data_IF_476509850183
#
_entry.id   IF_476509850183
#
_cell.length_a   1.000
_cell.length_b   1.000
_cell.length_c   1.000
_cell.angle_alpha   90.00
_cell.angle_beta   90.00
_cell.angle_gamma   90.00
#
_symmetry.space_group_name_H-M   'P 1'
#
loop_
_entity.id
_entity.type
_entity.pdbx_description
1 polymer ?
#
# COMPACT_ATOMS: atom_id res chain seq x y z
N UNK A 1 3.77 -8.27 -5.02
CA UNK A 1 3.26 -6.43 -5.53
C UNK A 1 1.35 -6.67 -5.55
N UNK A 2 0.96 -7.35 -6.85
CA UNK A 2 -0.59 -7.24 -6.73
C UNK A 2 -1.99 -7.62 -5.97
N UNK A 3 -0.99 -8.98 -5.76
CA UNK A 3 -1.66 -9.93 -4.64
C UNK A 3 -1.60 -8.92 -3.56
N UNK A 4 -0.25 -8.41 -3.18
CA UNK A 4 -0.01 -7.26 -1.64
C UNK A 4 -0.46 -6.57 -1.27
N UNK A 5 -0.98 -5.71 -2.60
CA UNK A 5 -1.64 -4.49 -2.50
C UNK A 5 -3.72 -4.78 -2.70
N UNK A 6 -4.06 -6.16 -2.99
CA UNK A 6 -5.52 -6.57 -3.08
C UNK A 6 -5.92 -7.15 -1.30
N UNK A 7 -4.82 -7.14 -0.54
CA UNK A 7 -4.82 -7.62 0.94
C UNK A 7 -6.09 -6.93 1.08
N UNK A 8 -6.94 -7.18 2.59
CA UNK A 8 -7.94 -6.27 3.31
C UNK A 8 -6.96 -5.39 4.87
N UNK A 9 -6.29 -5.93 4.70
CA UNK A 9 -5.05 -5.72 5.89
C UNK A 9 -4.61 -4.11 5.65
N UNK A 10 -3.93 -3.02 6.31
CA UNK A 10 -3.14 -2.10 6.00
C UNK A 10 -2.19 -2.47 5.52
N UNK A 11 -2.08 -2.08 4.41
CA UNK A 11 -0.24 -1.54 3.58
C UNK A 11 0.21 -0.29 3.32
N UNK A 12 -0.33 0.82 3.65
CA UNK A 12 0.01 1.83 3.45
C UNK A 12 1.49 2.34 3.60
N UNK A 13 1.94 1.50 4.62
CA UNK A 13 3.89 1.71 5.31
C UNK A 13 4.65 1.31 4.17
N UNK A 14 3.83 0.20 3.31
CA UNK A 14 4.69 -0.80 2.44
C UNK A 14 5.08 -0.03 1.03
N UNK A 15 3.87 0.69 0.95
CA UNK A 15 2.99 1.12 -0.62
C UNK A 15 4.65 1.70 -0.91
N UNK A 16 4.84 2.63 -0.72
CA UNK A 16 5.94 3.57 -1.62
C UNK A 16 7.49 2.61 -1.64
N UNK A 17 7.97 1.90 -0.88
CA UNK A 17 9.11 1.09 -0.58
C UNK A 17 9.01 0.03 -1.64
N UNK A 18 7.70 -0.75 -1.75
CA UNK A 18 7.42 -2.15 -2.74
C UNK A 18 7.27 -1.33 -4.14
N UNK A 19 6.33 -0.04 -4.33
CA UNK A 19 6.42 0.26 -6.08
C UNK A 19 7.89 0.94 -5.97
N UNK A 20 8.87 1.75 -5.22
CA UNK A 20 10.35 2.44 -5.36
C UNK A 20 11.28 0.50 -6.02
N UNK A 21 11.05 -0.32 -5.16
CA UNK A 21 11.73 -1.46 -5.66
C UNK A 21 11.41 -2.22 -6.76
N UNK A 22 9.89 -2.51 -7.07
CA UNK A 22 9.40 -2.65 -7.99
C UNK A 22 10.03 -1.64 -10.11
N UNK A 23 9.75 -0.44 -9.29
CA UNK A 23 10.23 0.43 -10.23
C UNK A 23 11.62 0.34 -10.54
N UNK A 24 12.45 0.55 -9.62
CA UNK A 24 13.87 -0.18 -9.69
C UNK A 24 14.20 -1.22 -10.38
N UNK A 25 13.99 -2.44 -9.99
CA UNK A 25 14.13 -3.75 -10.53
C UNK A 25 13.37 -3.87 -12.17
N UNK A 26 12.66 -2.91 -12.87
CA UNK A 26 12.25 -2.92 -14.26
C UNK A 26 13.66 -2.07 -14.61
N UNK A 27 14.10 -0.49 -14.31
CA UNK A 27 14.81 -0.22 -14.94
C UNK A 27 16.29 -0.65 -15.04
N UNK A 28 16.49 -1.95 -13.97
CA UNK A 28 17.63 -2.11 -14.19
C UNK A 28 17.46 -3.58 -15.15
N UNK A 29 17.09 -3.98 -15.44
CA UNK A 29 16.32 -4.46 -16.97
C UNK A 29 17.26 -3.80 -18.89
N UNK A 30 17.12 -2.54 -18.21
CA UNK A 30 17.60 -1.80 -19.55
C UNK A 30 18.15 -0.53 -19.48
N UNK A 31 17.62 0.00 -18.24
CA UNK A 31 19.05 1.60 -18.15
C UNK A 31 20.46 1.16 -17.41
N UNK A 32 21.34 1.90 -17.99
CA UNK A 32 22.63 1.64 -17.56
C UNK A 32 22.87 2.02 -15.65
N UNK A 33 23.63 1.09 -15.71
CA UNK A 33 24.23 0.96 -13.96
C UNK A 33 24.50 2.47 -13.95
N UNK A 34 25.34 3.22 -14.38
CA UNK A 34 25.92 4.41 -14.32
C UNK A 34 24.68 5.08 -14.07
N UNK A 35 23.74 5.60 -14.61
CA UNK A 35 22.79 6.27 -14.17
C UNK A 35 21.79 5.98 -13.62
N UNK A 36 21.63 4.69 -12.98
CA UNK A 36 20.82 4.26 -11.62
C UNK A 36 21.61 4.38 -10.21
N UNK A 37 22.90 4.61 -10.73
CA UNK A 37 24.03 4.88 -9.49
C UNK A 37 23.57 6.44 -8.97
N UNK A 38 24.02 7.31 -10.17
CA UNK A 38 23.94 8.62 -10.05
C UNK A 38 22.06 9.33 -9.61
N UNK A 39 21.59 8.24 -9.88
CA UNK A 39 20.25 8.54 -9.34
C UNK A 39 19.30 7.72 -8.08
N UNK A 40 20.72 7.25 -7.45
CA UNK A 40 19.90 6.32 -6.18
C UNK A 40 18.74 6.70 -5.94
N UNK A 41 18.85 7.81 -4.69
CA UNK A 41 18.23 8.53 -3.92
C UNK A 41 16.60 9.21 -4.99
N UNK A 42 16.75 9.44 -5.70
CA UNK A 42 16.05 10.39 -6.60
C UNK A 42 15.09 9.52 -8.01
N UNK A 43 14.36 8.68 -7.77
CA UNK A 43 13.77 7.78 -9.29
C UNK A 43 12.74 8.63 -9.81
N UNK A 44 12.35 9.57 -8.95
CA UNK A 44 11.61 10.74 -9.96
C UNK A 44 12.38 11.38 -11.40
N UNK A 45 13.56 11.87 -10.88
CA UNK A 45 15.02 11.94 -12.18
C UNK A 45 14.97 10.87 -13.04
N UNK A 46 14.98 9.91 -13.08
CA UNK A 46 15.03 8.88 -13.98
C UNK A 46 14.25 9.26 -14.88
N UNK A 47 14.48 9.40 -16.39
CA UNK A 47 13.51 9.33 -17.91
C UNK A 47 13.88 8.13 -18.02
N UNK A 48 12.90 7.24 -18.17
CA UNK A 48 13.08 5.93 -18.41
C UNK A 48 12.61 5.96 -20.10
N UNK A 49 11.84 6.83 -20.61
CA UNK A 49 12.16 6.99 -22.13
C UNK A 49 13.09 7.35 -22.93
N UNK A 50 14.42 7.68 -22.16
CA UNK A 50 15.59 8.48 -22.87
C UNK A 50 16.60 7.80 -22.99
N UNK A 51 16.75 7.55 -24.58
CA UNK A 51 17.89 6.05 -24.87
C UNK A 51 18.97 6.36 -24.66
N UNK A 52 19.37 7.90 -24.72
CA UNK A 52 21.04 7.82 -23.97
C UNK A 52 21.50 7.34 -22.31
N UNK A 53 19.74 6.98 -21.63
CA UNK A 53 20.23 5.87 -20.92
C UNK A 53 20.11 4.58 -21.20
N UNK A 54 19.64 4.26 -21.85
CA UNK A 54 19.26 2.64 -22.10
C UNK A 54 21.05 1.59 -22.45
N UNK A 55 21.02 0.92 -22.23
CA UNK A 55 21.92 -0.62 -22.06
C UNK A 55 21.75 -0.91 -23.59
N UNK A 56 22.70 -1.31 -24.17
CA UNK A 56 22.53 -1.75 -25.85
C UNK A 56 21.82 -3.03 -25.50
N UNK A 57 20.85 -2.77 -26.74
CA UNK A 57 20.22 -4.30 -26.82
C UNK A 57 20.59 -5.85 -26.21
N UNK A 58 21.34 -5.85 -26.82
CA UNK A 58 21.88 -7.32 -26.89
C UNK A 58 22.88 -7.40 -25.18
N UNK A 59 22.95 -6.58 -24.07
CA UNK A 59 23.01 -6.51 -23.02
C UNK A 59 21.88 -6.04 -21.68
N UNK A 60 20.54 -5.87 -22.33
CA UNK A 60 19.80 -6.37 -21.48
C UNK A 60 18.98 -7.38 -21.14
N UNK A 61 18.16 -7.63 -20.24
CA UNK A 61 17.87 -8.61 -19.42
C UNK A 61 16.43 -8.69 -20.02
N UNK A 62 16.11 -10.13 -20.43
CA UNK A 62 14.48 -10.16 -20.55
C UNK A 62 13.93 -11.55 -19.86
N UNK A 63 14.96 -11.97 -18.90
CA UNK A 63 14.18 -12.94 -17.82
C UNK A 63 15.34 -14.15 -18.45
N UNK A 64 15.63 -15.19 -17.16
CA UNK A 64 16.31 -16.28 -17.79
C UNK A 64 15.65 -17.35 -17.99
N UNK A 65 14.49 -17.68 -18.43
CA UNK A 65 13.90 -18.42 -19.17
C UNK A 65 14.12 -18.15 -20.72
N UNK A 66 13.76 -16.60 -20.88
CA UNK A 66 13.76 -16.01 -22.22
C UNK A 66 15.22 -15.82 -22.62
N UNK A 67 16.14 -15.67 -21.74
CA UNK A 67 18.07 -15.85 -22.50
C UNK A 67 18.00 -17.40 -22.84
N UNK A 68 17.49 -18.44 -21.98
CA UNK A 68 18.35 -19.48 -22.03
C UNK A 68 17.54 -20.26 -23.70
N UNK A 69 16.09 -19.57 -24.17
CA UNK A 69 15.42 -19.91 -25.38
C UNK A 69 16.45 -19.26 -26.65
N UNK A 70 17.26 -18.22 -25.98
CA UNK A 70 18.05 -17.56 -27.78
C UNK A 70 18.86 -17.94 -27.67
N UNK A 71 19.47 -18.77 -26.35
CA UNK A 71 21.08 -20.32 -26.69
C UNK A 71 20.64 -21.19 -27.57
N UNK A 72 19.10 -21.22 -27.98
CA UNK A 72 18.61 -22.23 -29.12
C UNK A 72 19.00 -21.81 -30.22
N UNK A 73 19.95 -22.54 -31.06
CA UNK A 73 20.29 -22.12 -32.58
C UNK A 73 19.01 -21.95 -33.62
N UNK A 74 17.68 -22.54 -33.42
CA UNK A 74 16.56 -22.67 -34.30
C UNK A 74 15.57 -20.99 -34.49
N UNK A 75 16.06 -20.87 -33.99
CA UNK A 75 15.46 -19.23 -33.80
C UNK A 75 16.35 -17.90 -34.40
N UNK A 76 15.59 -17.72 -35.28
CA UNK A 76 16.25 -16.35 -35.96
C UNK A 76 16.78 -15.14 -35.58
N UNK A 77 17.96 -14.58 -35.73
CA UNK A 77 18.27 -13.53 -34.66
C UNK A 77 17.56 -11.85 -35.43
N UNK A 78 17.04 -12.12 -36.59
CA UNK A 78 16.19 -10.97 -36.50
C UNK A 78 14.67 -11.26 -35.54
N UNK A 79 14.42 -12.23 -35.71
CA UNK A 79 13.17 -12.44 -34.88
C UNK A 79 13.65 -11.90 -33.37
N UNK A 80 14.81 -12.21 -33.03
CA UNK A 80 15.11 -12.18 -31.39
C UNK A 80 15.34 -10.77 -31.11
N UNK A 81 16.12 -9.84 -32.34
CA UNK A 81 16.03 -8.44 -31.81
C UNK A 81 14.39 -8.10 -32.34
N UNK A 82 13.74 -8.58 -33.22
CA UNK A 82 11.90 -7.41 -32.98
C UNK A 82 11.59 -8.10 -31.85
N UNK A 83 11.73 -9.16 -31.03
CA UNK A 83 11.53 -9.52 -29.87
C UNK A 83 12.00 -8.70 -28.95
N UNK A 84 13.45 -8.31 -28.44
CA UNK A 84 13.45 -7.79 -27.89
C UNK A 84 13.30 -5.89 -27.98
N UNK A 85 13.19 -5.92 -28.83
CA UNK A 85 12.75 -4.24 -29.57
C UNK A 85 11.13 -4.19 -29.04
N UNK A 86 10.13 -5.06 -28.63
CA UNK A 86 8.97 -5.15 -28.56
C UNK A 86 9.06 -5.26 -26.51
N UNK A 87 9.66 -6.00 -26.14
CA UNK A 87 10.05 -5.89 -24.57
C UNK A 87 10.48 -4.76 -24.13
N UNK A 88 11.22 -4.23 -25.00
CA UNK A 88 12.01 -2.91 -24.16
C UNK A 88 11.02 -1.96 -24.46
N UNK A 89 10.02 -1.59 -25.37
CA UNK A 89 8.73 -1.31 -25.57
C UNK A 89 8.00 -1.03 -24.09
N UNK A 90 7.95 -2.45 -24.15
CA UNK A 90 7.04 -3.07 -22.95
C UNK A 90 7.67 -2.00 -21.61
N UNK A 91 8.76 -2.34 -21.13
CA UNK A 91 9.59 -1.95 -20.34
C UNK A 91 9.62 -0.50 -20.47
N UNK A 92 9.76 0.37 -20.90
CA UNK A 92 10.04 1.60 -20.63
C UNK A 92 8.27 2.21 -20.52
N UNK A 93 7.57 1.64 -21.73
CA UNK A 93 6.18 2.09 -21.52
C UNK A 93 5.70 2.05 -20.06
N UNK A 94 5.36 0.56 -19.18
CA UNK A 94 5.22 0.07 -18.12
C UNK A 94 6.18 1.34 -16.92
N UNK A 95 7.11 1.80 -17.17
CA UNK A 95 8.11 2.87 -16.09
C UNK A 95 7.36 4.38 -16.54
N UNK A 96 6.85 4.62 -17.07
CA UNK A 96 5.99 5.40 -17.87
C UNK A 96 5.06 5.81 -16.98
N UNK A 97 4.41 4.42 -17.49
CA UNK A 97 2.77 4.49 -16.69
C UNK A 97 2.80 4.05 -14.96
N UNK A 98 4.02 4.04 -14.59
CA UNK A 98 3.99 3.86 -13.04
C UNK A 98 4.35 5.30 -12.93
N UNK A 99 5.15 6.44 -13.09
CA UNK A 99 5.70 7.11 -13.29
C UNK A 99 4.26 8.23 -12.95
N UNK A 100 3.15 7.88 -14.13
CA UNK A 100 2.57 8.64 -13.93
C UNK A 100 1.10 8.62 -12.76
N UNK A 101 1.34 7.07 -12.58
CA UNK A 101 0.72 7.07 -11.57
C UNK A 101 0.77 7.08 -9.71
N UNK A 102 2.50 7.28 -9.71
CA UNK A 102 2.89 7.45 -8.10
C UNK A 102 3.95 8.50 -8.42
N UNK A 103 3.62 8.85 -7.45
CA UNK A 103 4.69 10.12 -6.98
C UNK A 103 6.22 9.67 -6.29
N UNK A 104 7.23 9.41 -6.94
CA UNK A 104 8.61 9.18 -5.80
C UNK A 104 8.67 10.16 -5.00
N UNK A 105 8.61 11.53 -5.24
CA UNK A 105 8.79 12.30 -4.23
C UNK A 105 7.85 12.90 -3.39
N UNK A 106 6.46 12.15 -3.11
CA UNK A 106 5.65 12.42 -1.95
C UNK A 106 6.34 11.75 -0.25
N UNK A 107 6.18 13.05 0.18
CA UNK A 107 6.84 13.01 1.17
C UNK A 107 5.87 12.58 2.21
N UNK A 108 4.26 12.16 2.24
CA UNK A 108 3.84 11.57 3.42
C UNK A 108 4.55 10.22 2.83
N UNK A 109 3.90 9.12 2.12
CA UNK A 109 4.04 8.30 1.66
C UNK A 109 5.34 7.45 2.04
N UNK A 110 6.69 8.20 2.06
CA UNK A 110 7.97 7.94 2.59
C UNK A 110 8.31 7.74 3.50
N UNK A 111 7.59 9.08 4.68
CA UNK A 111 7.51 9.13 5.52
C UNK A 111 6.56 7.72 6.85
N UNK A 112 5.50 7.68 6.24
CA UNK A 112 4.45 6.46 6.52
C UNK A 112 5.47 5.27 6.80
N UNK A 113 6.28 5.50 5.44
CA UNK A 113 7.05 3.78 6.13
C UNK A 113 8.08 3.55 6.94
N UNK A 114 7.89 4.95 8.09
CA UNK A 114 8.44 4.62 9.47
C UNK A 114 8.28 3.72 10.59
N UNK A 115 6.36 3.88 10.04
CA UNK A 115 5.57 3.03 11.23
C UNK A 115 5.88 1.31 11.12
N UNK A 116 6.53 1.00 10.44
CA UNK A 116 7.06 -0.65 10.10
C UNK A 116 7.35 -0.79 11.57
N UNK A 117 7.13 -2.38 12.34
CA UNK A 117 7.55 -2.79 13.56
C UNK A 117 9.05 -3.03 13.18
N UNK A 118 9.50 -3.24 12.70
CA UNK A 118 11.79 -2.95 12.94
C UNK A 118 11.64 -1.50 12.74
N UNK A 119 11.20 -0.66 12.13
CA UNK A 119 11.71 0.83 12.19
C UNK A 119 11.17 1.51 13.28
N UNK A 120 10.05 1.28 14.00
CA UNK A 120 9.46 1.60 15.49
C UNK A 120 10.39 1.16 16.27
N UNK A 121 11.11 0.39 16.47
CA UNK A 121 11.79 -0.51 17.50
C UNK A 121 13.38 -0.34 17.66
N UNK A 122 13.95 0.46 16.30
CA UNK A 122 15.04 0.10 15.62
C UNK A 122 15.61 1.60 16.81
N UNK A 123 15.04 2.57 17.06
CA UNK A 123 15.43 3.82 17.28
C UNK A 123 16.16 5.03 16.72
N UNK A 124 15.94 4.42 15.08
CA UNK A 124 16.95 5.67 14.20
C UNK A 124 15.87 6.36 13.52
N UNK A 125 14.45 6.23 13.92
CA UNK A 125 13.48 7.67 13.48
C UNK A 125 13.36 8.42 15.11
N UNK A 126 14.11 9.19 15.05
CA UNK A 126 14.31 10.19 16.70
C UNK A 126 12.70 11.15 16.27
N UNK A 127 12.05 11.20 15.46
CA UNK A 127 11.13 11.82 15.61
C UNK A 127 9.68 11.62 14.42
N UNK A 128 8.86 11.69 14.97
CA UNK A 128 7.28 11.79 14.46
C UNK A 128 6.45 12.45 14.20
N UNK A 129 6.88 13.80 14.86
CA UNK A 129 5.95 15.08 15.14
C UNK A 129 5.42 15.62 13.62
N UNK A 130 6.14 15.46 12.44
CA UNK A 130 6.05 15.65 11.16
C UNK A 130 4.50 15.14 10.90
N UNK A 131 4.26 13.73 11.15
CA UNK A 131 3.10 13.60 11.17
C UNK A 131 1.45 14.39 11.52
N UNK A 132 1.42 14.91 12.43
CA UNK A 132 1.07 15.96 12.73
C UNK A 132 0.52 17.44 11.71
N UNK A 133 1.79 17.39 11.15
CA UNK A 133 1.97 18.29 9.95
C UNK A 133 0.91 17.67 8.63
N UNK A 134 0.99 16.85 8.63
CA UNK A 134 0.46 16.24 6.93
C UNK A 134 -1.01 15.28 7.70
N UNK A 135 -1.30 15.88 9.04
CA UNK A 135 -2.87 14.86 9.20
C UNK A 135 -2.94 16.40 10.40
N UNK A 136 -3.36 17.23 10.32
CA UNK A 136 -3.79 18.60 11.15
C UNK A 136 -4.93 18.02 12.44
N UNK A 137 -5.91 17.35 11.78
CA UNK A 137 -7.34 17.06 12.37
C UNK A 137 -6.64 15.93 13.25
N UNK A 138 -5.29 15.39 13.49
CA UNK A 138 -5.43 14.39 14.78
C UNK A 138 -4.80 15.68 15.88
N UNK A 139 -5.77 15.15 16.97
CA UNK A 139 -5.96 15.92 17.98
C UNK A 139 -4.64 14.96 19.05
N UNK A 140 -3.45 15.29 19.04
CA UNK A 140 -2.30 14.84 19.81
C UNK A 140 -1.88 16.07 20.18
N UNK A 141 -1.25 15.68 22.05
CA UNK A 141 -0.26 16.67 22.59
C UNK A 141 1.29 15.92 20.98
N UNK A 142 2.11 16.80 20.80
CA UNK A 142 3.51 17.10 20.34
C UNK A 142 4.34 16.31 20.98
N UNK A 143 4.49 16.82 22.25
CA UNK A 143 5.33 16.29 22.77
C UNK A 143 5.52 14.81 23.71
N UNK A 144 4.60 14.86 24.22
CA UNK A 144 4.03 13.07 24.57
C UNK A 144 3.70 12.66 23.41
N UNK A 145 3.37 12.64 22.00
CA UNK A 145 3.33 11.95 21.01
C UNK A 145 5.31 12.26 20.38
N UNK A 146 6.16 12.12 20.38
CA UNK A 146 7.31 12.32 20.31
C UNK A 146 7.80 11.41 21.29
N UNK A 147 7.88 11.47 22.76
CA UNK A 147 7.79 10.71 24.07
C UNK A 147 7.44 9.46 23.91
N UNK A 148 6.37 9.14 23.73
CA UNK A 148 5.77 7.88 23.55
C UNK A 148 6.35 7.01 22.39
N UNK A 149 6.74 7.58 21.30
CA UNK A 149 7.20 7.07 20.37
C UNK A 149 8.80 6.71 21.10
N UNK A 150 9.86 7.18 21.51
CA UNK A 150 11.34 7.21 21.57
C UNK A 150 11.03 6.15 22.61
N UNK A 151 10.20 5.76 23.29
CA UNK A 151 10.12 4.74 24.66
C UNK A 151 10.06 3.31 24.00
N UNK A 152 9.09 3.21 22.92
CA UNK A 152 9.27 1.79 21.89
C UNK A 152 10.36 1.00 21.60
N UNK A 153 11.98 1.40 21.46
CA UNK A 153 13.00 0.97 20.84
C UNK A 153 13.22 -0.04 22.49
N UNK A 154 13.01 1.03 24.05
CA UNK A 154 13.51 0.34 25.45
C UNK A 154 12.51 -0.35 25.89
N UNK A 155 11.54 -1.02 24.94
CA UNK A 155 10.67 -2.07 25.79
C UNK A 155 10.99 -3.79 24.62
N UNK A 156 11.83 -4.11 25.42
CA UNK A 156 12.46 -5.28 25.06
C UNK A 156 11.45 -6.23 24.22
N UNK A 157 10.10 -6.62 25.46
CA UNK A 157 9.16 -7.12 24.76
C UNK A 157 8.60 -7.20 23.48
N UNK A 158 8.58 -5.85 22.82
CA UNK A 158 8.52 -5.76 21.57
C UNK A 158 9.14 -6.08 20.22
N UNK A 159 10.58 -6.57 20.49
CA UNK A 159 11.61 -7.23 19.63
C UNK A 159 10.69 -8.54 19.22
N UNK A 160 9.89 -9.02 20.03
CA UNK A 160 9.63 -10.17 19.84
C UNK A 160 8.45 -10.42 19.01
N UNK A 161 7.67 -9.19 19.04
CA UNK A 161 6.06 -8.95 18.63
C UNK A 161 6.27 -8.28 17.41
N UNK A 162 7.67 -7.87 16.85
CA UNK A 162 7.57 -7.44 15.76
C UNK A 162 7.76 -7.79 14.72
N UNK A 163 8.10 -9.63 14.92
CA UNK A 163 7.67 -10.70 13.88
C UNK A 163 6.37 -10.84 13.52
N UNK A 164 5.55 -10.94 14.46
CA UNK A 164 3.96 -11.21 14.22
C UNK A 164 3.60 -10.47 12.83
N UNK A 165 4.05 -9.14 12.37
CA UNK A 165 3.21 -8.52 11.56
C UNK A 165 2.81 -7.18 11.73
N UNK A 166 2.51 -6.34 10.74
CA UNK A 166 2.32 -4.99 11.26
C UNK A 166 1.22 -4.63 12.14
N UNK A 167 -0.51 -5.41 12.05
CA UNK A 167 -1.09 -5.49 12.68
C UNK A 167 -1.64 -5.16 14.10
N UNK A 168 -0.77 -6.80 14.13
CA UNK A 168 -0.59 -7.33 15.27
C UNK A 168 0.18 -6.83 16.53
N UNK A 169 1.23 -6.16 15.67
CA UNK A 169 2.58 -5.42 16.43
C UNK A 169 1.43 -4.26 16.69
N UNK A 170 1.11 -3.59 15.94
CA UNK A 170 0.26 -2.12 16.34
C UNK A 170 -0.94 -2.41 17.56
N UNK A 171 -1.76 -3.23 17.06
CA UNK A 171 -2.38 -4.25 18.01
C UNK A 171 -2.39 -4.16 19.61
N UNK A 172 -1.20 -4.77 19.58
CA UNK A 172 0.07 -5.06 20.93
C UNK A 172 -0.03 -3.84 21.13
N UNK A 173 0.63 -2.85 21.38
CA UNK A 173 0.82 -1.48 21.62
C UNK A 173 -0.45 -0.76 21.89
N UNK A 174 -1.70 -0.42 21.22
CA UNK A 174 -2.86 -0.01 21.64
C UNK A 174 -3.74 -0.17 22.57
N UNK A 175 -3.39 -2.22 23.01
CA UNK A 175 -3.48 -2.40 24.01
C UNK A 175 -3.08 -2.63 25.56
N UNK A 176 -1.67 -2.39 25.24
CA UNK A 176 -0.34 -1.98 26.15
C UNK A 176 -1.39 -0.82 27.28
N UNK A 177 -1.25 -0.98 28.29
CA UNK A 177 -1.74 -0.54 29.84
C UNK A 177 -0.34 -0.41 30.88
N UNK A 178 -0.32 0.51 31.33
CA UNK A 178 0.67 0.47 32.86
C UNK A 178 -0.29 0.01 33.60
N UNK A 179 0.45 0.08 34.97
CA UNK A 179 -0.05 -0.83 36.15
C UNK A 179 -0.98 -0.22 37.12
N UNK A 180 -1.59 1.10 36.36
CA UNK A 180 -2.82 1.79 36.60
C UNK A 180 -3.72 1.69 35.78
N UNK A 181 -3.55 0.77 34.25
CA UNK A 181 -4.48 0.34 34.15
C UNK A 181 -5.22 1.22 33.08
N UNK A 182 -4.31 2.37 32.64
CA UNK A 182 -4.30 3.51 31.68
C UNK A 182 -3.88 3.45 29.99
N UNK A 183 -4.02 3.48 29.52
CA UNK A 183 -3.28 3.35 28.12
C UNK A 183 -2.21 3.51 27.78
N UNK A 184 -0.97 2.87 27.71
CA UNK A 184 0.83 3.48 27.56
C UNK A 184 1.27 4.37 26.48
N UNK A 185 0.31 4.64 25.67
CA UNK A 185 0.71 5.43 24.78
C UNK A 185 -0.42 5.97 24.22
N UNK A 186 -1.26 7.31 24.76
CA UNK A 186 -2.40 7.51 24.38
C UNK A 186 -2.55 8.51 23.07
N UNK A 187 -1.40 9.39 22.96
CA UNK A 187 -1.39 10.25 21.44
C UNK A 187 -0.86 9.26 20.04
N UNK A 188 0.37 8.72 21.00
CA UNK A 188 0.52 7.54 19.63
C UNK A 188 -0.46 6.42 18.61
N UNK A 189 -1.57 6.23 19.57
CA UNK A 189 -2.76 5.04 19.24
C UNK A 189 -3.52 6.06 18.85
N UNK A 190 -3.80 6.81 18.70
CA UNK A 190 -4.48 7.97 17.64
C UNK A 190 -3.79 7.79 16.54
N UNK A 191 -2.35 8.08 16.51
CA UNK A 191 -2.10 8.39 15.08
C UNK A 191 -1.76 7.00 14.46
N UNK A 192 -1.54 5.92 15.62
CA UNK A 192 -1.45 4.45 14.57
C UNK A 192 -2.96 4.18 13.90
N UNK A 193 -4.10 4.29 14.87
CA UNK A 193 -5.51 4.28 14.22
C UNK A 193 -5.47 4.92 12.77
N UNK A 194 -5.16 5.94 12.83
CA UNK A 194 -5.25 7.35 11.75
C UNK A 194 -4.59 6.35 9.96
N UNK A 195 -3.32 6.13 10.77
CA UNK A 195 -2.45 5.06 9.42
C UNK A 195 -3.05 4.13 9.33
N UNK A 196 -3.82 2.99 9.76
CA UNK A 196 -4.27 1.98 9.88
C UNK A 196 -5.71 1.83 9.28
N UNK A 197 -5.91 3.20 9.33
CA UNK A 197 -7.22 3.79 8.53
C UNK A 197 -6.90 4.52 6.86
N UNK A 198 -5.67 4.75 6.63
CA UNK A 198 -5.10 5.12 5.37
C UNK A 198 -5.45 3.94 4.48
N UNK A 199 -6.48 3.99 3.03
CA UNK A 199 -6.27 3.27 2.02
C UNK A 199 -4.93 3.10 1.21
N UNK A 200 -4.70 2.12 0.78
CA UNK A 200 -3.32 1.55 -0.03
C UNK A 200 -3.70 1.55 -1.35
N UNK A 201 -4.92 1.15 -2.06
CA UNK A 201 -4.96 0.34 -3.23
C UNK A 201 -6.36 0.91 -3.40
N UNK A 202 -6.65 0.65 -4.88
CA UNK A 202 -8.09 0.77 -4.96
C UNK A 202 -9.16 -0.94 -5.23
N UNK A 203 -8.00 -1.45 -4.97
CA UNK A 203 -8.66 -2.86 -4.81
C UNK A 203 -9.85 -3.23 -3.93
N UNK A 204 -10.26 -2.12 -2.63
CA UNK A 204 -11.44 -2.43 -1.80
C UNK A 204 -12.40 -1.76 -2.34
N UNK A 205 -12.07 -0.52 -3.00
CA UNK A 205 -13.68 0.38 -4.05
C UNK A 205 -13.63 -1.18 -5.04
N UNK A 206 -13.29 -1.28 -5.72
CA UNK A 206 -13.06 -2.14 -6.77
C UNK A 206 -13.94 -3.89 -6.77
N UNK A 207 -14.12 -4.31 -5.28
CA UNK A 207 -14.75 -5.10 -4.19
C UNK A 207 -15.84 -4.69 -3.85
N UNK A 208 -16.14 -3.93 -3.98
CA UNK A 208 -18.04 -2.88 -3.39
C UNK A 208 -18.57 -3.05 -4.74
N UNK A 209 -17.68 -2.47 -6.29
CA UNK A 209 -18.24 -1.85 -7.22
C UNK A 209 -18.26 -3.62 -8.19
N UNK A 210 -17.92 -4.98 -7.86
CA UNK A 210 -18.16 -6.07 -8.02
C UNK A 210 -19.68 -6.87 -7.34
N UNK A 211 -19.42 -6.09 -6.32
CA UNK A 211 -20.85 -6.47 -5.26
C UNK A 211 -21.67 -5.94 -5.53
N UNK A 212 -21.80 -4.74 -6.34
CA UNK A 212 -22.50 -3.88 -7.03
C UNK A 212 -22.93 -4.09 -7.96
N UNK A 213 -22.30 -4.76 -8.84
CA UNK A 213 -22.62 -5.50 -10.37
C UNK A 213 -23.59 -6.34 -9.76
N UNK A 214 -23.32 -7.59 -9.15
CA UNK A 214 -24.25 -8.63 -8.47
C UNK A 214 -25.39 -8.18 -8.61
N UNK A 215 -25.47 -6.92 -7.53
CA UNK A 215 -27.10 -6.63 -7.21
C UNK A 215 -27.66 -5.93 -8.23
N UNK A 216 -27.44 -4.98 -9.30
CA UNK A 216 -27.42 -4.64 -10.28
C UNK A 216 -27.23 -5.41 -11.21
N UNK A 217 -28.14 -6.51 -11.99
CA UNK A 217 -28.02 -7.19 -13.31
C UNK A 217 -28.52 -6.22 -14.34
N UNK A 218 -28.23 -6.76 -15.27
CA UNK A 218 -28.86 -6.64 -16.86
C UNK A 218 -30.49 -6.68 -16.64
N UNK A 219 -30.91 -7.59 -15.60
CA UNK A 219 -32.27 -7.87 -15.87
C UNK A 219 -33.07 -6.76 -14.65
N UNK A 220 -32.27 -6.43 -13.67
CA UNK A 220 -31.90 -5.63 -12.26
C UNK A 220 -31.80 -4.53 -12.46
N UNK A 221 -31.53 -3.88 -12.99
CA UNK A 221 -30.92 -2.62 -12.94
C UNK A 221 -30.98 -1.32 -12.43
N UNK A 222 -32.92 -1.19 -12.51
CA UNK A 222 -33.63 -0.12 -12.09
C UNK A 222 -33.85 0.03 -10.29
N UNK A 223 -32.43 -0.45 -9.80
CA UNK A 223 -33.04 0.29 -8.11
C UNK A 223 -32.41 1.64 -7.87
N UNK A 224 -32.96 1.89 -7.07
CA UNK A 224 -32.26 2.82 -6.00
C UNK A 224 -31.41 3.27 -5.39
N UNK A 225 -30.35 4.03 -5.54
CA UNK A 225 -29.27 4.05 -4.86
C UNK A 225 -29.47 3.78 -3.61
N UNK A 226 -30.51 4.63 -2.78
CA UNK A 226 -30.41 3.84 -1.40
C UNK A 226 -30.71 2.36 -0.96
N UNK A 227 -31.22 1.94 -1.79
CA UNK A 227 -31.92 0.33 -2.05
C UNK A 227 -30.69 -0.52 -2.11
N UNK A 228 -29.19 -0.02 -3.21
CA UNK A 228 -28.80 -1.05 -3.34
C UNK A 228 -27.55 -0.69 -2.16
N UNK A 229 -27.32 0.94 -1.77
CA UNK A 229 -26.83 1.36 -0.37
C UNK A 229 -26.71 0.30 0.93
N UNK A 230 -28.47 0.21 0.73
CA UNK A 230 -28.84 -0.79 2.08
C UNK A 230 -28.85 -2.54 1.99
N UNK A 231 -28.50 -3.06 0.61
CA UNK A 231 -28.13 -4.26 0.47
C UNK A 231 -26.78 -4.64 0.80
N UNK A 232 -26.24 -3.42 0.24
CA UNK A 232 -24.31 -3.95 0.72
C UNK A 232 -24.05 -3.76 1.99
N UNK A 233 -24.76 -2.90 2.69
CA UNK A 233 -24.70 -2.60 4.04
C UNK A 233 -25.46 -3.88 4.65
N UNK A 234 -26.41 -4.37 4.49
CA UNK A 234 -26.65 -5.23 5.05
C UNK A 234 -25.87 -6.60 4.82
N UNK A 235 -24.98 -6.51 3.55
CA UNK A 235 -24.57 -7.66 2.99
C UNK A 235 -23.38 -8.06 4.44
N UNK A 236 -22.58 -6.35 4.33
CA UNK A 236 -21.60 -6.70 5.05
C UNK A 236 -21.61 -6.75 6.48
N UNK A 237 -23.16 -6.36 7.23
CA UNK A 237 -23.08 -6.66 8.70
C UNK A 237 -23.49 -8.11 8.67
N UNK A 238 -24.01 -8.69 7.94
CA UNK A 238 -23.87 -10.50 8.00
C UNK A 238 -22.95 -10.79 7.68
N UNK A 239 -21.60 -10.40 7.00
CA UNK A 239 -19.94 -11.18 7.17
C UNK A 239 -20.85 -12.95 6.79
N UNK A 240 -19.97 -13.50 7.27
CA UNK A 240 -19.82 -14.64 6.80
C UNK A 240 -21.37 -15.80 7.55
N UNK A 241 -22.34 -14.88 8.19
CA UNK A 241 -23.50 -15.28 8.69
C UNK A 241 -24.47 -15.84 7.36
N UNK A 242 -25.57 -16.39 6.95
CA UNK A 242 -26.46 -17.01 6.23
C UNK A 242 -27.77 -15.71 6.45
N UNK A 243 -28.52 -15.77 5.55
CA UNK A 243 -29.81 -14.92 5.64
C UNK A 243 -30.70 -15.53 6.79
N UNK A 244 -30.31 -16.88 7.32
CA UNK A 244 -30.94 -17.75 7.65
C UNK A 244 -31.00 -17.24 9.19
N UNK A 245 -29.52 -17.25 9.65
CA UNK A 245 -29.15 -17.31 11.10
C UNK A 245 -28.66 -16.00 11.55
N UNK A 246 -28.44 -15.20 10.61
CA UNK A 246 -28.62 -13.47 11.12
C UNK A 246 -29.84 -13.08 11.16
N UNK A 247 -29.39 -12.34 12.90
CA UNK A 247 -30.64 -11.57 13.13
C UNK A 247 -30.16 -10.15 12.92
N UNK A 248 -30.75 -9.35 12.22
CA UNK A 248 -30.70 -7.87 12.30
C UNK A 248 -31.13 -7.07 13.64
N UNK A 249 -30.04 -5.97 14.35
CA UNK A 249 -30.49 -5.67 15.08
C UNK A 249 -31.38 -4.30 15.04
N UNK A 250 -31.96 -3.83 15.89
CA UNK A 250 -33.17 -3.13 15.52
C UNK A 250 -32.38 -1.70 15.08
N UNK A 251 -31.72 -1.05 15.15
CA UNK A 251 -31.13 -0.07 14.90
C UNK A 251 -31.07 -0.11 13.07
N UNK A 252 -30.66 -1.11 12.56
CA UNK A 252 -30.02 -1.54 11.46
C UNK A 252 -31.24 -1.50 10.73
N UNK A 253 -32.70 -2.30 11.22
CA UNK A 253 -34.05 -2.25 10.69
C UNK A 253 -34.75 -0.53 10.24
N UNK A 254 -34.06 0.28 11.25
CA UNK A 254 -34.62 1.37 11.91
C UNK A 254 -34.76 2.70 10.95
N UNK A 255 -33.75 2.55 10.38
CA UNK A 255 -32.81 3.38 9.21
C UNK A 255 -33.32 4.64 9.35
N UNK A 256 -32.25 5.54 10.30
CA UNK A 256 -32.09 7.05 9.86
C UNK A 256 -29.91 6.52 10.37
N UNK A 257 -29.40 6.23 9.41
CA UNK A 257 -28.38 6.50 9.61
C UNK A 257 -27.95 7.75 8.84
N UNK A 258 -27.05 8.32 9.80
CA UNK A 258 -27.31 10.07 9.95
C UNK A 258 -25.76 9.76 9.50
N UNK A 259 -25.07 10.43 8.17
CA UNK A 259 -23.79 10.64 7.91
C UNK A 259 -23.41 11.43 8.58
N UNK A 260 -22.79 11.64 9.24
CA UNK A 260 -21.43 12.55 9.62
C UNK A 260 -20.99 13.09 8.60
N UNK A 261 -21.60 14.29 8.07
CA UNK A 261 -20.92 14.96 6.88
C UNK A 261 -19.64 15.64 7.08
N UNK A 262 -18.64 14.67 6.87
CA UNK A 262 -17.27 15.17 6.94
C UNK A 262 -17.24 15.63 5.36
N UNK A 263 -16.99 17.27 5.80
CA UNK A 263 -16.67 18.58 5.06
C UNK A 263 -15.42 18.37 5.11
#
# INVERSE_FOLDING_TARGET
>A
MNIEFQSEHPKIHHLYEKISELYKIILKNYIRNDILKNHKYNLAAIAPSNPDYFLKIDEMYFGAKVEQMFENDSIDKSEIRNFKTNALSFYVELCVQIRQRFDFNDHILKFLSNFTPEKAISGDVLSIVKICSYFPNIDVDVEDLNTEWRLLPEIEDLKNISLLGFEQFWSHIINCKNDLNVPMFPNLIKVIKCVMCLPHSSACAERIFSQLNNIKTKLRNKLEVKTCDSILHCKDLMGNDNCTTWKPSVSVLQHKLTYSDAR
#
